data_IF_484985253418
#
_entry.id   IF_484985253418
#
_cell.length_a   1.000
_cell.length_b   1.000
_cell.length_c   1.000
_cell.angle_alpha   90.00
_cell.angle_beta   90.00
_cell.angle_gamma   90.00
#
_symmetry.space_group_name_H-M   'P 1'
#
loop_
_entity.id
_entity.type
_entity.pdbx_description
1 polymer ?
#
# COMPACT_ATOMS: atom_id res chain seq x y z
N UNK A 1 6.11 -5.39 11.54
CA UNK A 1 6.78 -4.09 10.32
C UNK A 1 5.73 -2.94 10.67
N UNK A 2 6.11 -1.69 10.29
CA UNK A 2 5.03 -0.95 9.94
C UNK A 2 5.06 -0.17 8.69
N UNK A 3 3.45 0.04 8.11
CA UNK A 3 3.25 0.44 6.74
C UNK A 3 2.69 1.65 6.84
N UNK A 4 3.24 2.87 6.12
CA UNK A 4 2.68 3.97 5.92
C UNK A 4 2.68 4.76 4.88
N UNK A 5 2.29 6.00 4.60
CA UNK A 5 2.12 6.63 3.39
C UNK A 5 1.81 8.26 3.61
N UNK A 6 2.41 8.85 2.90
CA UNK A 6 1.88 10.50 2.52
C UNK A 6 0.45 10.63 2.05
N UNK A 7 0.08 9.70 1.36
CA UNK A 7 -1.06 9.82 0.60
C UNK A 7 -2.48 10.47 1.32
N UNK A 8 -3.45 11.08 0.62
CA UNK A 8 -4.80 11.51 1.14
C UNK A 8 -5.38 10.46 1.64
N UNK A 9 -7.01 10.67 2.14
CA UNK A 9 -7.73 9.20 2.45
C UNK A 9 -9.06 10.25 2.28
N UNK A 10 -9.77 10.54 1.00
CA UNK A 10 -9.64 9.52 0.07
C UNK A 10 -8.13 9.59 -1.45
N UNK A 11 -8.05 8.36 -1.72
CA UNK A 11 -7.12 8.76 -2.84
C UNK A 11 -7.65 8.40 -4.10
N UNK A 12 -6.89 8.73 -4.89
CA UNK A 12 -7.65 9.07 -6.62
C UNK A 12 -6.44 8.37 -7.78
N UNK A 13 -6.03 7.52 -7.33
CA UNK A 13 -4.82 6.92 -8.19
C UNK A 13 -3.68 6.13 -7.49
N UNK A 14 -2.71 5.87 -8.07
CA UNK A 14 -1.64 5.05 -6.99
C UNK A 14 -0.57 6.06 -6.19
N UNK A 15 -0.27 5.16 -5.48
CA UNK A 15 0.04 5.68 -4.12
C UNK A 15 1.40 4.89 -3.73
N UNK A 16 2.70 5.57 -3.13
CA UNK A 16 3.80 5.29 -2.21
C UNK A 16 3.60 4.73 -1.24
N UNK A 17 3.76 3.34 -0.56
CA UNK A 17 3.78 2.80 0.36
C UNK A 17 4.81 2.46 0.99
N UNK A 18 5.09 2.78 2.26
CA UNK A 18 7.05 2.61 2.85
C UNK A 18 6.46 1.43 3.78
N UNK A 19 7.06 0.59 4.06
CA UNK A 19 7.27 -0.61 4.78
C UNK A 19 8.64 -0.32 5.72
N UNK A 20 8.56 -0.10 7.21
CA UNK A 20 9.73 -0.09 7.69
C UNK A 20 9.78 -1.28 9.06
N UNK A 21 10.96 -1.50 9.38
CA UNK A 21 11.33 -2.76 9.71
C UNK A 21 12.26 -2.25 10.88
N UNK A 22 12.32 -2.67 12.49
CA UNK A 22 12.63 -1.51 13.55
C UNK A 22 14.23 -1.98 13.61
N UNK A 23 14.58 -3.10 13.03
CA UNK A 23 16.06 -3.46 12.50
C UNK A 23 16.19 -3.79 11.00
N UNK A 24 17.67 -4.07 10.59
CA UNK A 24 18.22 -4.75 9.15
C UNK A 24 17.41 -5.95 8.86
N UNK A 25 16.99 -6.29 7.48
CA UNK A 25 16.12 -7.66 7.46
C UNK A 25 16.51 -7.81 6.23
N UNK A 26 16.66 -9.10 5.64
CA UNK A 26 16.31 -10.08 4.15
C UNK A 26 15.45 -10.27 4.11
N UNK A 27 15.28 -10.94 2.70
CA UNK A 27 14.31 -12.00 2.42
C UNK A 27 12.83 -10.96 2.06
N UNK A 28 12.43 -9.94 2.59
CA UNK A 28 11.41 -9.06 2.09
C UNK A 28 11.52 -8.91 0.62
N UNK A 29 10.27 -9.24 0.01
CA UNK A 29 9.96 -8.72 -1.55
C UNK A 29 8.39 -8.88 -1.77
N UNK A 30 8.29 -8.07 -3.10
CA UNK A 30 7.04 -7.68 -3.35
C UNK A 30 5.88 -8.91 -3.17
N UNK A 31 6.33 -10.26 -3.43
CA UNK A 31 5.32 -11.07 -3.16
C UNK A 31 4.57 -11.54 -1.67
N UNK A 32 5.32 -11.04 -1.06
CA UNK A 32 5.16 -11.19 0.85
C UNK A 32 4.19 -9.86 1.16
N UNK A 33 3.79 -8.84 0.11
CA UNK A 33 2.59 -7.98 0.26
C UNK A 33 1.67 -8.29 -0.27
N UNK A 34 0.55 -8.79 0.76
CA UNK A 34 -1.21 -8.98 0.31
C UNK A 34 -1.71 -7.69 0.45
N UNK A 35 -2.63 -7.42 -0.37
CA UNK A 35 -3.18 -6.66 -1.12
C UNK A 35 -4.93 -7.16 -1.29
N UNK A 36 -5.33 -5.93 -0.76
CA UNK A 36 -7.08 -6.14 -0.84
C UNK A 36 -7.57 -4.71 -1.75
N UNK A 37 -7.89 -5.04 -3.26
CA UNK A 37 -8.20 -4.12 -4.22
C UNK A 37 -7.03 -3.49 -4.77
N UNK A 38 -5.98 -3.83 -4.99
CA UNK A 38 -4.81 -3.38 -5.10
C UNK A 38 -3.51 -4.09 -6.21
N UNK A 39 -2.85 -3.64 -6.50
CA UNK A 39 -1.67 -3.88 -7.43
C UNK A 39 -0.83 -3.81 -7.00
N UNK A 40 0.86 -4.09 -6.45
CA UNK A 40 2.01 -3.35 -6.37
C UNK A 40 2.76 -3.49 -7.36
N UNK A 41 3.67 -2.36 -7.39
CA UNK A 41 4.81 -2.36 -8.38
C UNK A 41 6.05 -1.36 -8.00
N UNK A 42 6.66 -1.17 -8.84
CA UNK A 42 7.97 -0.35 -8.27
C UNK A 42 8.86 -0.59 -7.02
N UNK A 43 8.29 -1.64 -7.01
CA UNK A 43 9.38 -2.37 -5.44
C UNK A 43 10.34 -1.93 -5.25
N UNK A 44 10.88 -1.28 -4.69
CA UNK A 44 12.25 -1.14 -3.71
C UNK A 44 12.88 -1.15 -2.56
N UNK A 45 13.91 -1.42 -2.32
CA UNK A 45 14.46 -1.14 -1.18
C UNK A 45 15.21 0.30 -0.70
N UNK A 46 14.98 1.29 0.08
CA UNK A 46 15.51 2.41 0.03
C UNK A 46 16.46 2.43 0.89
N UNK A 47 16.88 1.05 2.14
CA UNK A 47 17.38 1.26 2.89
C UNK A 47 17.36 -0.58 3.42
N UNK A 48 18.67 -1.09 4.41
CA UNK A 48 18.40 -2.66 4.79
C UNK A 48 16.88 -2.79 5.40
N UNK A 49 16.18 -1.31 5.89
CA UNK A 49 15.28 -1.47 6.66
C UNK A 49 14.19 -0.92 6.07
N UNK A 50 14.48 0.17 5.18
CA UNK A 50 12.65 0.88 4.48
C UNK A 50 12.79 0.11 3.01
N UNK A 51 11.38 -0.04 2.62
CA UNK A 51 10.94 -0.64 1.27
C UNK A 51 9.92 0.37 1.12
N UNK A 52 9.82 0.34 -0.19
CA UNK A 52 8.31 1.06 -0.69
C UNK A 52 8.04 0.47 -2.29
N UNK A 53 7.13 0.37 -2.08
CA UNK A 53 6.30 0.00 -3.55
C UNK A 53 5.09 0.93 -3.93
N UNK A 54 5.06 1.05 -5.17
CA UNK A 54 3.88 1.78 -5.26
C UNK A 54 2.42 0.67 -5.96
N UNK A 55 1.65 1.76 -4.95
CA UNK A 55 0.42 0.09 -4.70
C UNK A 55 -0.64 1.23 -5.83
N UNK A 56 -1.38 0.80 -6.46
CA UNK A 56 -2.53 0.76 -7.48
C UNK A 56 -3.81 0.64 -7.70
N UNK A 57 -4.63 1.74 -6.48
CA UNK A 57 -5.81 0.59 -6.83
C UNK A 57 -6.43 0.27 -8.04
N UNK A 58 -7.58 -0.63 -7.85
CA UNK A 58 -7.78 -1.48 -9.03
C UNK A 58 -9.41 -0.71 -9.09
N UNK A 59 -10.24 -0.50 -8.33
CA UNK A 59 -11.68 0.02 -8.24
C UNK A 59 -11.64 0.92 -7.03
N UNK A 60 -13.17 1.44 -7.12
CA UNK A 60 -13.74 1.97 -5.80
C UNK A 60 -13.62 1.41 -4.47
N UNK A 61 -13.58 2.20 -3.59
CA UNK A 61 -13.61 1.30 -2.06
C UNK A 61 -12.19 1.65 -1.59
N UNK A 62 -12.22 0.31 -0.55
CA UNK A 62 -11.24 0.04 0.51
C UNK A 62 -10.09 -0.65 -0.11
N UNK A 63 -8.94 -0.04 -0.31
CA UNK A 63 -7.42 -0.73 -0.75
C UNK A 63 -6.76 -1.27 1.41
N UNK A 64 -6.81 -2.41 0.89
CA UNK A 64 -5.92 -2.84 2.11
C UNK A 64 -4.31 -2.95 2.03
N UNK A 65 -3.54 -2.99 2.71
CA UNK A 65 -2.18 -3.38 2.80
C UNK A 65 -1.86 -4.37 3.51
N UNK A 66 -1.35 -5.70 3.57
CA UNK A 66 -0.87 -6.65 4.77
C UNK A 66 0.45 -7.30 4.45
N UNK A 67 0.89 -7.29 5.72
CA UNK A 67 2.23 -8.13 6.04
C UNK A 67 2.12 -8.94 6.92
N UNK A 68 2.41 -10.11 6.79
CA UNK A 68 2.18 -11.37 7.60
C UNK A 68 3.42 -11.23 8.80
N UNK A 69 3.81 -12.21 9.82
CA UNK A 69 4.91 -12.96 10.52
C UNK A 69 5.75 -13.67 9.57
N UNK A 70 6.84 -13.48 9.84
CA UNK A 70 7.84 -13.96 9.77
C UNK A 70 8.49 -14.32 8.13
N UNK A 71 7.90 -13.39 7.37
CA UNK A 71 8.39 -13.42 5.71
C UNK A 71 9.77 -12.56 5.33
N UNK A 72 10.28 -11.60 6.70
CA UNK A 72 11.71 -11.25 6.65
C UNK A 72 12.34 -11.44 7.86
N UNK A 73 13.61 -11.36 7.56
CA UNK A 73 14.60 -11.76 8.92
C UNK A 73 15.64 -11.42 8.92
N UNK A 74 15.96 -10.91 10.27
CA UNK A 74 17.26 -10.27 10.85
C UNK A 74 18.37 -10.91 10.50
N UNK A 75 19.68 -10.52 10.66
CA UNK A 75 21.04 -11.47 10.46
C UNK A 75 20.97 -12.56 11.57
N UNK A 76 20.27 -12.59 13.00
CA UNK A 76 20.47 -13.57 13.34
C UNK A 76 19.05 -14.53 13.18
N UNK A 77 18.49 -14.57 11.86
CA UNK A 77 17.52 -15.35 11.45
C UNK A 77 16.06 -14.88 12.25
N UNK A 78 16.23 -13.89 13.04
CA UNK A 78 14.62 -13.85 13.95
C UNK A 78 13.52 -13.06 12.62
N UNK A 79 12.34 -13.88 12.45
CA UNK A 79 11.40 -13.33 11.44
C UNK A 79 10.73 -11.89 12.30
N UNK A 80 10.05 -11.08 11.37
CA UNK A 80 9.85 -10.34 11.58
C UNK A 80 7.96 -10.33 12.55
N UNK A 81 7.41 -9.21 13.13
CA UNK A 81 6.24 -9.44 13.64
C UNK A 81 5.48 -9.16 12.45
N UNK A 82 4.09 -9.46 12.23
CA UNK A 82 3.18 -9.31 11.21
C UNK A 82 3.13 -7.49 11.37
N UNK A 83 2.36 -7.13 9.97
CA UNK A 83 2.11 -5.54 10.36
C UNK A 83 1.10 -5.04 10.96
N UNK A 84 0.49 -4.26 11.44
CA UNK A 84 -0.71 -3.78 12.08
C UNK A 84 -1.29 -3.20 10.67
N UNK A 85 -2.45 -3.52 9.73
CA UNK A 85 -3.44 -3.64 8.69
C UNK A 85 -3.21 -1.80 8.21
N UNK A 86 -2.60 -1.85 7.16
CA UNK A 86 -3.08 -0.54 6.92
C UNK A 86 -3.92 -0.23 5.59
N UNK A 87 -4.93 0.96 5.64
CA UNK A 87 -5.94 0.88 4.75
C UNK A 87 -6.07 2.47 4.28
N UNK A 88 -6.60 2.53 2.92
CA UNK A 88 -6.80 3.53 2.45
C UNK A 88 -8.30 3.85 1.61
N UNK A 89 -9.03 4.52 1.25
CA UNK A 89 -10.34 4.78 0.77
C UNK A 89 -9.70 5.00 -1.03
N UNK A 90 -10.16 4.20 -1.85
CA UNK A 90 -9.94 4.53 -3.54
C UNK A 90 -11.24 5.08 -3.50
N UNK A 91 -11.07 6.33 -4.40
CA UNK A 91 -12.59 7.42 -5.19
C UNK A 91 -11.61 7.52 -6.87
N UNK A 92 -12.00 6.73 -7.14
CA UNK A 92 -11.43 7.30 -8.87
C UNK A 92 -12.61 7.54 -9.52
N UNK A 93 -13.67 8.03 -9.26
CA UNK A 93 -14.73 8.30 -9.86
C UNK A 93 -14.71 9.72 -10.26
N UNK A 94 -14.40 10.21 -11.77
CA UNK A 94 -14.34 11.68 -11.93
C UNK A 94 -15.91 12.13 -11.75
N UNK A 95 -16.23 13.56 -11.34
CA UNK A 95 -17.27 14.25 -10.95
C UNK A 95 -17.77 14.47 -13.02
N UNK A 96 -19.38 14.26 -12.84
CA UNK A 96 -19.75 14.28 -13.57
C UNK A 96 -20.55 15.73 -14.17
N UNK A 97 -20.73 16.59 -15.18
CA UNK A 97 -21.94 17.56 -15.28
C UNK A 97 -22.80 17.31 -16.18
N UNK A 98 -23.86 17.30 -15.14
CA UNK A 98 -25.25 17.38 -16.13
C UNK A 98 -25.73 18.77 -15.77
N UNK A 99 -26.27 18.99 -17.65
CA UNK A 99 -27.01 20.55 -18.00
C UNK A 99 -28.42 19.88 -18.33
N UNK A 100 -29.33 20.55 -17.30
CA UNK A 100 -30.59 19.75 -17.65
C UNK A 100 -31.53 21.37 -18.23
N UNK A 101 -31.44 21.78 -19.04
CA UNK A 101 -33.13 22.43 -19.80
C UNK A 101 -33.97 21.80 -19.99
N UNK A 102 -35.00 22.88 -19.24
CA UNK A 102 -36.14 22.55 -19.87
C UNK A 102 -36.72 23.61 -20.25
N UNK A 103 -36.92 24.06 -22.16
CA UNK A 103 -37.62 24.74 -22.45
C UNK A 103 -39.14 24.35 -22.26
N UNK A 104 -39.72 25.24 -22.42
CA UNK A 104 -40.68 25.61 -22.31
C UNK A 104 -41.82 26.63 -23.28
#
# INVERSE_FOLDING_TARGET
VAISSTAANPINGAFTATFTFSEAVTGFAVGDITLGNATASNFTATSTSVYTALITPATDGTVTIDVAANIAQDAAANGNTAATQFSLTADLTSPTVAITSTAA
#
